data_IF_100266456216
#
_entry.id   IF_100266456216
#
_cell.length_a   1.000
_cell.length_b   1.000
_cell.length_c   1.000
_cell.angle_alpha   90.00
_cell.angle_beta   90.00
_cell.angle_gamma   90.00
#
_symmetry.space_group_name_H-M   'P 1'
#
loop_
_entity.id
_entity.type
_entity.pdbx_description
1 polymer ?
#
# COMPACT_ATOMS: atom_id res chain seq x y z
N UNK A 1 31.82 15.35 24.46
CA UNK A 1 32.11 13.94 24.08
C UNK A 1 32.53 13.65 22.90
N UNK A 2 33.38 12.95 22.57
CA UNK A 2 33.66 12.91 21.34
C UNK A 2 33.16 12.15 20.14
N UNK A 3 32.41 13.07 19.56
CA UNK A 3 31.72 12.74 18.27
C UNK A 3 32.31 11.24 18.00
N UNK A 4 31.65 9.79 17.76
CA UNK A 4 32.16 8.70 17.53
C UNK A 4 32.08 8.56 16.05
N UNK A 5 33.08 8.78 14.92
CA UNK A 5 33.17 8.72 13.49
C UNK A 5 32.16 7.68 13.00
N UNK A 6 31.55 8.10 12.22
CA UNK A 6 30.83 7.27 11.10
C UNK A 6 31.58 6.15 10.93
N UNK A 7 31.30 4.62 10.39
CA UNK A 7 31.61 3.46 10.31
C UNK A 7 30.86 3.36 8.90
N UNK A 8 32.25 3.57 8.19
CA UNK A 8 31.81 3.20 6.55
C UNK A 8 32.28 1.68 6.32
N UNK A 9 31.47 1.30 5.81
CA UNK A 9 31.20 -0.19 5.07
C UNK A 9 31.36 -0.70 3.91
N UNK A 10 32.48 -1.70 3.70
CA UNK A 10 33.07 -1.67 2.47
C UNK A 10 31.82 -3.31 2.02
N UNK A 11 31.63 -3.56 1.08
CA UNK A 11 31.25 -5.25 0.69
C UNK A 11 32.44 -6.04 0.92
N UNK A 12 32.44 -7.04 1.40
CA UNK A 12 33.31 -8.34 1.68
C UNK A 12 33.22 -9.64 0.42
N UNK A 13 32.49 -9.50 0.36
CA UNK A 13 31.76 -9.95 -0.65
C UNK A 13 30.86 -10.14 -1.57
N UNK A 14 30.73 -10.79 -3.03
CA UNK A 14 29.15 -10.64 -3.75
C UNK A 14 28.42 -11.76 -3.50
N UNK A 15 27.04 -11.83 -3.17
CA UNK A 15 26.10 -12.73 -3.28
C UNK A 15 25.43 -13.61 -4.55
N UNK A 16 25.81 -15.09 -4.30
CA UNK A 16 24.89 -15.44 -5.41
C UNK A 16 25.53 -15.11 -7.03
N UNK A 17 24.68 -14.76 -7.93
CA UNK A 17 25.10 -14.35 -9.25
C UNK A 17 25.38 -12.74 -9.45
N UNK A 18 25.46 -11.61 -8.54
CA UNK A 18 25.06 -10.35 -8.30
C UNK A 18 26.85 -10.11 -8.83
N UNK A 19 26.58 -8.64 -9.56
CA UNK A 19 28.25 -8.33 -10.28
C UNK A 19 27.89 -6.58 -10.11
N UNK A 20 29.64 -6.41 -9.66
CA UNK A 20 29.93 -5.03 -9.56
C UNK A 20 29.72 -4.46 -11.39
N UNK A 21 29.27 -3.34 -11.36
CA UNK A 21 29.52 -3.04 -13.13
C UNK A 21 30.53 -1.61 -12.95
N UNK A 22 31.45 -1.81 -13.54
CA UNK A 22 32.80 -0.64 -13.91
C UNK A 22 32.02 0.58 -14.38
N UNK A 23 30.90 0.99 -14.48
CA UNK A 23 30.28 2.41 -15.05
C UNK A 23 30.24 3.65 -13.95
N UNK A 24 30.27 4.98 -14.62
CA UNK A 24 30.06 6.06 -13.36
C UNK A 24 28.73 6.23 -13.28
N UNK A 25 28.39 6.31 -11.71
CA UNK A 25 27.46 6.25 -10.96
C UNK A 25 26.44 7.49 -10.73
N UNK A 26 25.64 8.10 -11.35
CA UNK A 26 25.51 9.57 -10.97
C UNK A 26 25.26 10.12 -9.69
N UNK A 27 25.52 8.87 -8.47
CA UNK A 27 25.36 9.46 -7.17
C UNK A 27 26.89 9.17 -6.99
N UNK A 28 27.24 10.37 -5.83
CA UNK A 28 28.87 10.12 -5.62
C UNK A 28 28.99 9.02 -4.89
N UNK A 29 30.44 8.88 -4.96
CA UNK A 29 30.94 7.34 -4.37
C UNK A 29 30.08 6.34 -4.64
N UNK A 30 28.93 6.23 -5.51
CA UNK A 30 28.25 5.21 -5.29
C UNK A 30 28.88 4.13 -6.62
N UNK A 31 28.64 2.68 -6.46
CA UNK A 31 29.06 1.82 -7.51
C UNK A 31 27.83 1.26 -7.91
N UNK A 32 27.54 0.54 -9.14
CA UNK A 32 26.84 0.37 -9.94
C UNK A 32 26.94 -1.53 -9.50
N UNK A 33 25.49 -1.82 -9.59
CA UNK A 33 25.48 -3.99 -9.31
C UNK A 33 24.15 -4.12 -9.99
N UNK A 34 24.56 -5.59 -10.61
CA UNK A 34 23.27 -6.13 -11.19
C UNK A 34 23.19 -7.32 -10.62
N UNK A 35 21.81 -7.93 -10.22
CA UNK A 35 21.28 -9.23 -9.29
C UNK A 35 20.75 -10.00 -10.43
N UNK A 36 21.23 -10.57 -11.08
CA UNK A 36 20.32 -11.88 -12.61
C UNK A 36 19.06 -12.93 -11.58
N UNK A 37 19.37 -13.11 -9.83
CA UNK A 37 17.99 -13.59 -9.16
C UNK A 37 18.22 -13.52 -8.57
N UNK A 38 16.74 -14.12 -7.54
CA UNK A 38 16.55 -13.82 -6.20
C UNK A 38 17.78 -13.80 -5.12
N UNK A 39 17.83 -13.21 -4.24
CA UNK A 39 18.70 -13.92 -3.38
C UNK A 39 20.10 -13.02 -3.52
N UNK A 40 20.57 -12.62 -4.13
CA UNK A 40 21.71 -12.17 -5.07
C UNK A 40 21.90 -10.72 -4.57
N UNK A 41 23.30 -10.14 -4.00
CA UNK A 41 23.30 -9.08 -3.46
C UNK A 41 24.50 -9.30 -2.59
N UNK A 42 24.93 -8.36 -1.55
CA UNK A 42 25.89 -8.01 -1.34
C UNK A 42 26.02 -8.49 0.29
N UNK A 43 27.42 -8.98 1.12
CA UNK A 43 27.70 -9.18 2.42
C UNK A 43 29.26 -8.53 2.84
N UNK A 44 28.37 -8.02 4.00
CA UNK A 44 29.65 -6.72 4.63
C UNK A 44 29.89 -7.79 5.95
N UNK A 45 31.26 -8.09 6.16
CA UNK A 45 31.83 -8.79 7.67
C UNK A 45 32.17 -7.59 8.41
N UNK A 46 31.99 -7.44 9.86
CA UNK A 46 31.89 -6.79 10.61
C UNK A 46 32.88 -7.27 11.64
N UNK A 47 33.79 -6.46 12.70
CA UNK A 47 34.25 -7.41 13.67
C UNK A 47 32.82 -6.99 14.75
N UNK A 48 32.66 -8.16 15.74
CA UNK A 48 31.70 -7.69 16.68
C UNK A 48 31.50 -6.67 17.64
N UNK A 49 30.64 -5.99 18.20
CA UNK A 49 30.43 -4.76 18.29
C UNK A 49 30.50 -3.25 17.89
N UNK A 50 31.01 -3.71 16.11
CA UNK A 50 30.99 -2.59 15.15
C UNK A 50 29.97 -1.82 15.55
N UNK A 51 28.86 -2.36 15.06
CA UNK A 51 27.95 -1.13 15.61
C UNK A 51 27.36 -0.74 17.24
N UNK A 52 27.47 -1.72 17.85
CA UNK A 52 27.59 -0.50 18.95
C UNK A 52 27.73 0.34 19.32
N UNK A 53 26.45 1.22 19.72
CA UNK A 53 26.38 2.70 19.79
C UNK A 53 25.93 3.34 18.68
N UNK A 54 26.02 2.73 17.59
CA UNK A 54 24.90 3.22 16.45
C UNK A 54 24.07 3.46 16.00
N UNK A 55 23.29 4.47 16.04
CA UNK A 55 22.24 4.45 16.15
C UNK A 55 21.16 4.32 14.27
N UNK A 56 21.55 4.80 13.64
CA UNK A 56 21.44 4.57 11.85
C UNK A 56 22.27 4.06 11.30
N UNK A 57 21.56 3.00 10.31
CA UNK A 57 22.35 2.46 8.73
C UNK A 57 21.68 3.62 8.04
N UNK A 58 22.47 3.81 6.86
CA UNK A 58 22.10 4.82 5.88
C UNK A 58 22.75 4.31 4.33
N UNK A 59 22.84 4.25 3.39
CA UNK A 59 23.03 4.62 2.11
C UNK A 59 21.94 5.01 1.12
N UNK A 60 22.97 5.75 0.34
CA UNK A 60 21.80 6.96 -0.72
C UNK A 60 22.15 5.46 -2.37
N UNK A 61 20.52 5.25 -2.79
CA UNK A 61 20.57 4.29 -3.85
C UNK A 61 19.83 4.67 -4.88
N UNK A 62 19.69 4.41 -6.02
CA UNK A 62 18.68 4.66 -6.85
C UNK A 62 18.64 3.44 -7.58
N UNK A 63 17.57 3.01 -7.52
CA UNK A 63 16.84 1.53 -8.51
C UNK A 63 16.46 1.92 -10.10
N UNK A 64 17.45 1.49 -10.93
CA UNK A 64 17.40 1.07 -12.27
C UNK A 64 16.05 0.64 -13.10
N UNK A 65 15.77 0.96 -14.38
CA UNK A 65 14.69 0.13 -14.97
C UNK A 65 13.51 1.05 -14.55
N UNK A 66 12.55 -0.18 -15.03
CA UNK A 66 10.96 0.27 -14.58
C UNK A 66 10.38 -0.67 -13.82
N UNK A 67 11.13 -2.01 -13.39
CA UNK A 67 10.07 -3.03 -12.75
C UNK A 67 10.80 -2.58 -10.95
N UNK A 68 10.19 -2.58 -10.15
CA UNK A 68 10.13 -2.54 -8.88
C UNK A 68 11.01 -3.49 -8.40
N UNK A 69 12.29 -3.64 -7.22
CA UNK A 69 12.89 -4.43 -6.79
C UNK A 69 12.53 -4.45 -5.48
N UNK A 70 12.76 -5.43 -4.67
CA UNK A 70 12.32 -5.15 -2.86
C UNK A 70 14.24 -5.53 -2.68
N UNK A 71 14.53 -4.76 -1.59
CA UNK A 71 15.43 -5.42 -0.94
C UNK A 71 15.60 -5.62 0.51
N UNK A 72 16.20 -6.81 0.77
CA UNK A 72 16.27 -7.21 2.13
C UNK A 72 17.34 -7.37 2.72
N UNK A 73 17.29 -6.05 3.78
CA UNK A 73 18.54 -5.86 4.91
C UNK A 73 18.47 -6.68 6.31
N UNK A 74 19.74 -7.81 6.50
CA UNK A 74 19.86 -8.53 7.44
C UNK A 74 21.12 -8.37 8.23
N UNK A 75 20.81 -8.11 9.70
CA UNK A 75 21.89 -7.86 10.42
C UNK A 75 21.23 -9.51 10.96
N UNK A 76 22.71 -10.38 11.28
CA UNK A 76 23.32 -11.64 11.51
C UNK A 76 23.96 -11.91 12.72
N UNK A 77 23.34 -12.37 14.00
CA UNK A 77 24.57 -12.76 14.72
C UNK A 77 24.36 -14.28 14.68
N UNK A 78 25.88 -14.56 13.70
CA UNK A 78 26.16 -16.05 13.88
C UNK A 78 26.19 -16.95 14.96
N UNK A 79 27.31 -16.60 15.84
CA UNK A 79 26.67 -17.41 17.23
C UNK A 79 25.63 -17.89 17.40
N UNK A 80 24.38 -16.63 17.58
CA UNK A 80 23.15 -17.52 18.29
C UNK A 80 22.47 -17.67 17.04
N UNK A 81 22.52 -17.51 15.55
CA UNK A 81 21.97 -18.08 14.67
C UNK A 81 20.47 -17.00 14.34
N UNK A 82 20.64 -15.91 15.26
CA UNK A 82 19.23 -14.33 15.30
C UNK A 82 19.50 -13.62 13.92
N UNK A 83 18.55 -13.44 13.49
CA UNK A 83 18.50 -12.53 12.11
C UNK A 83 17.83 -11.24 11.98
N UNK A 84 17.74 -10.04 12.65
CA UNK A 84 16.94 -8.79 11.94
C UNK A 84 16.70 -8.91 10.80
N UNK A 85 15.34 -8.53 10.31
CA UNK A 85 15.62 -8.66 8.75
C UNK A 85 14.44 -6.77 8.80
N UNK A 86 14.88 -6.25 7.71
CA UNK A 86 14.63 -4.96 7.21
C UNK A 86 14.25 -5.19 5.35
N UNK A 87 13.16 -5.43 5.29
CA UNK A 87 12.27 -5.45 3.77
C UNK A 87 12.47 -3.64 3.32
N UNK A 88 12.62 -3.60 2.09
CA UNK A 88 12.39 -2.58 1.53
C UNK A 88 11.99 -2.35 0.25
N UNK A 89 11.24 -1.26 -0.61
CA UNK A 89 11.19 -0.67 -2.15
C UNK A 89 12.17 0.54 -2.42
N UNK A 90 12.62 0.64 -3.90
CA UNK A 90 12.64 2.01 -4.48
C UNK A 90 11.83 2.44 -5.75
N UNK A 91 11.59 3.36 -5.32
CA UNK A 91 10.93 4.35 -6.44
C UNK A 91 11.67 3.85 -8.01
N UNK A 92 11.48 3.40 -9.02
CA UNK A 92 12.32 3.64 -9.87
C UNK A 92 12.59 4.99 -10.95
N UNK A 93 14.20 4.54 -11.51
CA UNK A 93 14.58 6.25 -11.89
C UNK A 93 14.60 7.57 -10.48
N UNK A 94 14.12 7.15 -9.03
CA UNK A 94 14.45 8.12 -8.48
C UNK A 94 15.67 7.70 -7.17
N UNK A 95 16.54 8.98 -6.74
CA UNK A 95 17.34 8.41 -5.87
C UNK A 95 16.62 8.46 -4.63
N UNK A 96 17.15 7.54 -3.55
CA UNK A 96 16.56 7.37 -2.09
C UNK A 96 17.57 7.94 -0.95
N UNK A 97 17.53 7.93 0.29
CA UNK A 97 18.16 7.65 1.18
C UNK A 97 17.38 6.65 2.00
N UNK A 98 18.39 5.80 2.26
CA UNK A 98 17.64 4.65 3.63
C UNK A 98 18.10 5.09 4.47
N UNK A 99 17.23 5.54 5.66
CA UNK A 99 17.85 6.31 6.69
C UNK A 99 16.86 5.05 8.09
N UNK A 100 17.63 3.71 8.06
CA UNK A 100 17.01 2.66 9.21
C UNK A 100 17.72 3.13 10.63
N UNK A 101 16.38 3.43 11.24
CA UNK A 101 17.09 3.43 13.01
C UNK A 101 16.92 1.78 13.08
N UNK A 102 18.16 2.52 14.22
CA UNK A 102 18.78 0.77 14.75
C UNK A 102 17.88 0.00 15.76
N UNK A 103 17.02 1.29 16.86
CA UNK A 103 16.55 0.91 17.68
C UNK A 103 15.34 -0.50 16.89
N UNK A 104 15.53 -0.85 15.15
CA UNK A 104 14.25 -1.42 14.77
C UNK A 104 14.62 -2.64 14.99
N UNK A 105 16.15 -3.30 15.52
CA UNK A 105 16.42 -4.39 15.79
C UNK A 105 15.39 -4.92 17.34
N UNK A 106 14.73 -4.24 17.55
CA UNK A 106 13.75 -4.62 19.16
C UNK A 106 12.60 -4.82 18.64
N UNK A 107 12.19 -5.14 16.96
CA UNK A 107 11.02 -5.22 16.80
C UNK A 107 9.84 -4.81 17.03
N UNK A 108 9.77 -3.24 18.04
CA UNK A 108 8.84 -3.12 18.63
C UNK A 108 7.83 -2.90 17.51
N UNK A 109 8.04 -2.09 16.26
CA UNK A 109 7.21 -2.06 15.41
C UNK A 109 8.01 -2.77 13.85
N UNK A 110 6.38 -3.09 13.25
CA UNK A 110 6.77 -4.06 11.97
C UNK A 110 6.54 -2.97 10.64
N UNK A 111 6.57 -1.41 10.70
CA UNK A 111 6.46 -0.65 9.98
C UNK A 111 7.10 0.56 10.59
N UNK A 112 7.71 0.80 9.31
CA UNK A 112 8.53 2.57 9.85
C UNK A 112 8.45 3.52 8.51
N UNK A 113 8.20 4.90 8.76
CA UNK A 113 7.80 5.52 7.81
C UNK A 113 8.76 5.55 6.51
N UNK A 114 7.91 5.73 5.24
CA UNK A 114 8.90 5.80 4.38
C UNK A 114 9.24 7.43 4.46
N UNK A 115 10.16 7.35 3.29
CA UNK A 115 10.72 8.87 2.96
C UNK A 115 11.21 9.29 1.52
N UNK A 116 10.61 9.76 1.16
CA UNK A 116 10.45 10.21 -0.60
C UNK A 116 10.76 9.09 -1.33
N UNK A 117 11.95 8.66 -1.89
CA UNK A 117 11.70 7.43 -2.61
C UNK A 117 12.15 6.27 -2.12
N UNK A 118 12.17 6.11 -0.99
CA UNK A 118 12.36 4.82 0.41
C UNK A 118 11.21 4.28 0.62
N UNK A 119 10.81 3.02 -0.21
CA UNK A 119 9.39 2.40 -0.55
C UNK A 119 8.82 1.35 1.21
N UNK A 120 8.16 1.86 1.97
CA UNK A 120 7.64 0.69 2.66
C UNK A 120 8.91 0.14 3.28
N UNK A 121 9.63 0.68 4.24
CA UNK A 121 10.32 -0.46 5.29
C UNK A 121 10.07 -1.32 6.51
N UNK A 122 10.22 -2.44 6.36
CA UNK A 122 9.13 -3.26 7.30
C UNK A 122 10.13 -4.38 7.77
N UNK A 123 9.97 -4.28 8.89
CA UNK A 123 10.71 -5.04 10.44
C UNK A 123 10.34 -6.26 10.18
N UNK A 124 11.10 -7.36 10.37
CA UNK A 124 10.77 -8.96 10.74
C UNK A 124 11.97 -9.93 10.98
N UNK A 125 11.88 -10.78 11.36
CA UNK A 125 12.84 -11.90 11.89
C UNK A 125 12.84 -11.58 13.28
N UNK A 126 14.04 -11.87 14.14
CA UNK A 126 14.40 -12.31 15.17
C UNK A 126 14.76 -10.50 15.97
N UNK A 127 14.54 -10.60 17.18
CA UNK A 127 15.42 -9.79 17.90
C UNK A 127 16.76 -9.85 17.97
N UNK A 128 17.69 -9.05 17.54
CA UNK A 128 19.14 -9.11 17.65
C UNK A 128 19.57 -8.02 18.73
N UNK A 129 21.14 -8.07 19.38
CA UNK A 129 21.61 -7.55 19.35
C UNK A 129 23.47 -6.68 18.74
N UNK A 130 22.96 -5.61 18.49
CA UNK A 130 24.21 -4.56 17.94
C UNK A 130 25.30 -5.01 18.23
N UNK A 131 25.72 -5.29 19.57
CA UNK A 131 27.13 -5.91 20.18
C UNK A 131 27.53 -7.27 19.46
N UNK A 132 26.54 -8.21 19.26
CA UNK A 132 26.43 -9.67 18.62
C UNK A 132 26.83 -9.67 16.98
N UNK A 133 26.03 -8.46 16.20
CA UNK A 133 26.25 -8.74 14.72
C UNK A 133 27.45 -8.70 14.32
N UNK A 134 27.64 -9.52 13.47
CA UNK A 134 29.04 -9.64 12.88
C UNK A 134 28.87 -9.48 11.14
N UNK A 135 27.94 -10.11 10.98
CA UNK A 135 27.48 -9.93 9.45
C UNK A 135 26.35 -8.88 8.86
N UNK A 136 26.64 -8.23 8.09
CA UNK A 136 25.05 -7.49 7.49
C UNK A 136 24.95 -8.30 5.98
N UNK A 137 23.87 -8.05 5.48
CA UNK A 137 23.90 -8.64 4.20
C UNK A 137 22.80 -8.04 3.34
N UNK A 138 22.85 -7.70 2.29
CA UNK A 138 21.71 -7.00 1.44
C UNK A 138 21.29 -7.35 0.48
N UNK A 139 20.15 -7.65 0.08
CA UNK A 139 19.90 -9.38 -1.03
C UNK A 139 18.66 -8.68 -1.77
N UNK A 140 18.24 -8.91 -3.24
CA UNK A 140 16.78 -8.44 -4.09
C UNK A 140 16.53 -9.48 -4.10
N UNK A 141 14.64 -9.23 -3.90
CA UNK A 141 13.88 -9.98 -4.35
C UNK A 141 13.33 -8.99 -6.25
N UNK A 142 12.82 -10.04 -6.96
CA UNK A 142 12.60 -9.32 -8.10
C UNK A 142 11.31 -9.37 -8.92
N UNK A 143 10.34 -8.49 -9.25
CA UNK A 143 9.31 -8.37 -9.45
C UNK A 143 9.10 -8.67 -11.02
N UNK A 144 10.26 -9.15 -11.63
CA UNK A 144 9.87 -9.35 -13.40
C UNK A 144 11.41 -10.44 -13.55
N UNK A 145 11.28 -10.70 -14.62
CA UNK A 145 12.32 -11.79 -15.43
C UNK A 145 13.40 -10.90 -15.70
N UNK A 146 13.67 -10.01 -15.86
CA UNK A 146 15.05 -9.04 -15.94
C UNK A 146 15.75 -9.18 -14.81
N UNK A 147 17.09 -8.88 -14.69
CA UNK A 147 17.88 -8.81 -13.93
C UNK A 147 17.86 -7.18 -12.58
N UNK A 148 17.96 -7.09 -12.07
CA UNK A 148 17.85 -6.03 -10.68
C UNK A 148 18.90 -4.92 -10.76
N UNK A 149 19.25 -3.82 -11.15
CA UNK A 149 20.31 -2.55 -11.28
C UNK A 149 19.87 -1.85 -10.81
N UNK A 150 20.96 -1.67 -9.76
CA UNK A 150 20.96 -0.09 -8.81
C UNK A 150 22.04 0.38 -8.93
N UNK A 151 22.12 1.17 -8.00
CA UNK A 151 23.41 1.86 -7.81
C UNK A 151 23.57 2.18 -6.58
N UNK A 152 24.54 2.25 -5.27
CA UNK A 152 24.44 2.33 -4.46
C UNK A 152 25.97 3.12 -3.55
N UNK A 153 25.58 4.04 -2.60
CA UNK A 153 26.92 4.23 -1.87
C UNK A 153 27.27 3.05 -0.86
N UNK A 154 28.02 3.09 -0.26
CA UNK A 154 28.78 2.00 0.54
C UNK A 154 27.59 2.17 1.96
N UNK A 155 27.10 1.33 2.30
CA UNK A 155 26.76 1.57 4.00
C UNK A 155 27.56 2.34 4.92
N UNK A 156 27.05 2.94 5.89
CA UNK A 156 27.55 3.96 6.95
C UNK A 156 26.06 3.80 8.07
N UNK A 157 27.12 3.59 9.31
CA UNK A 157 26.34 3.52 10.54
C UNK A 157 26.87 4.69 11.20
N UNK A 158 26.00 5.26 11.29
CA UNK A 158 26.40 6.80 12.19
C UNK A 158 25.50 6.42 14.06
N UNK A 159 25.73 7.45 15.12
CA UNK A 159 25.09 8.03 15.94
C UNK A 159 24.35 9.02 15.58
N UNK A 160 24.63 10.22 14.57
CA UNK A 160 23.48 10.80 14.17
C UNK A 160 22.30 10.71 12.89
N UNK A 161 21.39 11.22 13.23
CA UNK A 161 20.18 11.33 12.27
C UNK A 161 20.91 11.39 10.92
N UNK A 162 20.52 10.72 9.86
CA UNK A 162 21.02 10.97 8.52
C UNK A 162 20.18 12.24 8.14
N UNK A 163 20.65 13.14 7.34
CA UNK A 163 19.71 14.27 6.99
C UNK A 163 18.47 13.35 5.84
N UNK A 164 17.62 13.58 5.65
CA UNK A 164 16.21 13.28 4.80
C UNK A 164 16.81 13.45 3.63
N UNK A 165 16.42 12.90 2.90
CA UNK A 165 16.73 13.21 0.97
C UNK A 165 15.23 14.06 0.24
N UNK A 166 15.63 15.77 0.70
CA UNK A 166 14.51 16.44 -0.05
C UNK A 166 14.78 16.63 -1.39
N UNK A 167 16.00 16.32 -2.43
CA UNK A 167 16.20 16.65 -3.50
C UNK A 167 16.69 15.45 -4.01
N UNK A 168 15.92 13.87 -4.15
CA UNK A 168 15.95 13.07 -5.19
C UNK A 168 16.78 13.69 -6.66
N UNK A 169 17.68 12.77 -7.22
CA UNK A 169 18.17 12.73 -8.34
C UNK A 169 17.16 12.04 -8.97
N UNK A 170 16.68 12.73 -10.36
CA UNK A 170 15.38 11.94 -11.14
C UNK A 170 16.51 12.03 -12.45
N UNK A 171 17.12 11.25 -12.43
CA UNK A 171 17.55 11.04 -14.05
C UNK A 171 17.17 10.96 -15.22
N UNK A 172 15.63 10.62 -15.32
CA UNK A 172 14.91 10.74 -16.27
C UNK A 172 13.75 11.64 -16.28
N UNK A 173 13.82 12.72 -15.32
CA UNK A 173 13.28 13.55 -14.81
C UNK A 173 11.78 13.58 -14.22
N UNK A 174 10.87 14.00 -14.27
CA UNK A 174 9.79 13.50 -13.70
C UNK A 174 8.59 12.40 -14.14
N UNK A 175 8.42 11.62 -12.77
CA UNK A 175 7.75 9.96 -13.17
C UNK A 175 6.39 10.24 -13.63
N UNK A 176 5.66 10.96 -12.88
CA UNK A 176 4.03 11.19 -12.91
C UNK A 176 4.00 12.47 -14.01
N UNK A 177 2.63 11.98 -15.08
CA UNK A 177 2.33 12.37 -16.26
C UNK A 177 1.29 13.88 -15.60
N UNK A 178 0.36 14.44 -16.21
CA UNK A 178 -0.47 15.30 -16.08
C UNK A 178 -1.30 14.76 -15.30
N UNK A 179 -1.67 13.40 -16.01
CA UNK A 179 -3.17 12.17 -16.01
C UNK A 179 -2.69 11.93 -14.47
N UNK A 180 -1.31 11.22 -13.62
CA UNK A 180 -1.23 10.59 -12.96
C UNK A 180 -0.21 9.42 -13.17
N UNK A 181 -0.50 9.57 -14.72
CA UNK A 181 0.17 7.95 -15.11
C UNK A 181 1.73 8.12 -15.22
N UNK A 182 2.47 6.68 -15.26
CA UNK A 182 3.62 6.36 -15.32
C UNK A 182 4.20 7.09 -16.89
N UNK A 183 5.45 7.80 -16.13
CA UNK A 183 6.64 8.49 -17.74
C UNK A 183 7.11 7.08 -17.82
N UNK A 184 7.25 6.09 -17.18
CA UNK A 184 8.74 5.29 -17.10
C UNK A 184 7.68 3.88 -17.89
N UNK A 185 6.73 4.18 -17.98
CA UNK A 185 5.73 2.78 -18.88
C UNK A 185 4.93 3.15 -20.08
N UNK A 186 4.83 2.25 -21.26
CA UNK A 186 4.02 2.11 -22.11
C UNK A 186 3.09 0.88 -22.17
N UNK A 187 1.86 1.27 -22.42
CA UNK A 187 0.86 0.15 -22.96
C UNK A 187 0.03 0.48 -23.79
N UNK A 188 -0.96 -0.56 -24.16
CA UNK A 188 -2.21 0.01 -25.12
C UNK A 188 -2.93 1.00 -25.02
N UNK A 189 -3.45 0.84 -23.43
CA UNK A 189 -4.87 1.85 -22.67
C UNK A 189 -4.58 3.18 -22.10
N UNK A 190 -3.07 3.57 -22.59
CA UNK A 190 -2.46 4.58 -21.45
C UNK A 190 -3.27 5.77 -22.52
N UNK A 191 -4.04 6.68 -21.66
CA UNK A 191 -4.11 7.94 -22.40
C UNK A 191 -3.13 8.62 -22.92
N UNK A 192 -3.45 9.36 -23.78
CA UNK A 192 -2.35 10.59 -24.52
C UNK A 192 -2.32 12.02 -24.21
N UNK A 193 -3.31 12.01 -23.68
CA UNK A 193 -4.10 13.61 -22.78
C UNK A 193 -4.77 13.35 -22.00
N UNK A 194 -5.16 14.96 -21.35
CA UNK A 194 -6.46 15.14 -20.82
C UNK A 194 -7.47 15.05 -21.29
N UNK A 195 -7.41 15.40 -22.17
CA UNK A 195 -8.94 15.46 -23.30
C UNK A 195 -9.31 13.51 -23.77
N UNK A 196 -8.57 12.99 -23.52
CA UNK A 196 -8.78 11.86 -24.09
C UNK A 196 -9.42 11.24 -22.97
N UNK A 197 -8.38 11.83 -21.48
CA UNK A 197 -9.01 10.82 -20.47
C UNK A 197 -10.48 11.47 -19.91
N UNK A 198 -10.83 12.62 -20.58
CA UNK A 198 -12.01 13.49 -19.96
C UNK A 198 -13.02 12.52 -20.66
N UNK A 199 -12.96 12.66 -22.14
CA UNK A 199 -14.04 11.85 -23.32
C UNK A 199 -14.12 10.50 -22.66
N UNK A 200 -12.73 9.64 -22.15
CA UNK A 200 -13.39 8.36 -22.02
C UNK A 200 -14.40 8.31 -20.30
N UNK A 201 -14.53 8.99 -19.30
CA UNK A 201 -15.29 9.59 -18.51
C UNK A 201 -16.62 10.17 -18.76
N UNK A 202 -16.55 10.70 -20.01
CA UNK A 202 -18.09 11.18 -20.23
C UNK A 202 -18.58 9.46 -21.09
N UNK A 203 -18.16 8.97 -21.30
CA UNK A 203 -18.05 7.78 -22.19
C UNK A 203 -19.16 7.14 -21.14
N UNK A 204 -17.92 7.07 -20.04
CA UNK A 204 -18.43 5.72 -19.30
C UNK A 204 -19.65 6.06 -18.28
N UNK A 205 -19.98 7.48 -18.38
CA UNK A 205 -20.92 8.19 -17.20
C UNK A 205 -22.29 8.07 -18.45
N UNK A 206 -22.37 8.21 -20.04
CA UNK A 206 -23.41 8.09 -20.89
C UNK A 206 -23.87 6.74 -21.11
N UNK A 207 -23.20 5.48 -20.40
CA UNK A 207 -23.55 3.90 -20.50
C UNK A 207 -24.30 3.56 -19.14
N UNK A 208 -23.99 4.75 -18.25
CA UNK A 208 -24.96 4.90 -16.80
C UNK A 208 -26.56 4.22 -16.83
N UNK A 209 -27.37 4.96 -17.62
CA UNK A 209 -28.55 4.65 -18.22
C UNK A 209 -28.79 3.16 -18.25
N UNK A 210 -28.19 2.59 -19.12
CA UNK A 210 -28.55 0.99 -19.73
C UNK A 210 -27.79 0.05 -18.72
N UNK A 211 -27.08 0.20 -17.51
CA UNK A 211 -26.46 -0.51 -16.92
C UNK A 211 -27.12 -1.54 -16.45
N UNK A 212 -27.74 -2.44 -16.27
CA UNK A 212 -28.53 -3.43 -15.34
C UNK A 212 -27.90 -4.96 -15.16
N UNK A 213 -28.63 -5.32 -14.14
CA UNK A 213 -27.77 -7.03 -13.97
C UNK A 213 -28.67 -7.25 -14.78
N UNK A 214 -28.05 -9.07 -14.91
CA UNK A 214 -28.23 -9.69 -16.27
C UNK A 214 -29.83 -10.05 -15.80
N UNK A 215 -30.75 -10.77 -16.48
CA UNK A 215 -32.20 -11.15 -16.13
C UNK A 215 -32.40 -11.95 -15.54
N UNK A 216 -31.93 -12.84 -15.18
CA UNK A 216 -31.09 -14.31 -14.12
C UNK A 216 -30.99 -13.84 -12.67
N UNK A 217 -30.83 -12.37 -12.50
CA UNK A 217 -30.69 -11.35 -11.32
C UNK A 217 -31.91 -10.87 -10.41
N UNK A 218 -31.99 -10.95 -9.12
CA UNK A 218 -33.17 -10.37 -8.54
C UNK A 218 -32.60 -8.90 -8.40
N UNK A 219 -33.71 -8.10 -8.31
CA UNK A 219 -32.84 -6.39 -7.54
C UNK A 219 -31.87 -6.50 -6.75
N UNK A 220 -31.69 -7.43 -6.12
CA UNK A 220 -30.24 -7.40 -4.84
C UNK A 220 -29.28 -8.38 -5.71
N UNK A 221 -29.17 -8.82 -6.68
CA UNK A 221 -28.15 -9.39 -7.80
C UNK A 221 -28.77 -11.18 -7.46
N UNK A 222 -29.14 -11.52 -6.67
CA UNK A 222 -29.58 -13.27 -6.82
C UNK A 222 -30.27 -13.67 -7.26
N UNK A 223 -29.65 -15.16 -7.74
CA UNK A 223 -30.03 -15.88 -8.86
C UNK A 223 -31.68 -16.28 -8.79
N UNK A 224 -32.79 -15.83 -9.83
CA UNK A 224 -33.99 -16.39 -10.02
C UNK A 224 -34.49 -17.79 -10.04
N UNK A 225 -33.09 -18.45 -10.55
CA UNK A 225 -33.85 -20.12 -10.41
C UNK A 225 -33.55 -20.61 -9.32
N UNK A 226 -33.44 -20.01 -8.22
CA UNK A 226 -33.14 -20.74 -6.47
C UNK A 226 -33.75 -19.77 -5.72
N UNK A 227 -35.13 -20.25 -5.29
CA UNK A 227 -35.93 -19.54 -4.05
C UNK A 227 -36.30 -19.79 -2.72
N UNK A 228 -36.08 -19.56 -1.58
CA UNK A 228 -36.02 -19.36 -0.32
C UNK A 228 -37.04 -18.33 0.19
N UNK A 229 -37.45 -18.61 1.60
CA UNK A 229 -38.29 -17.81 2.62
C UNK A 229 -37.32 -16.22 2.16
N UNK A 230 -38.46 -15.03 2.18
CA UNK A 230 -37.80 -13.98 1.80
C UNK A 230 -37.74 -13.28 3.10
N UNK A 231 -36.94 -13.00 3.72
CA UNK A 231 -37.15 -12.60 5.41
C UNK A 231 -37.18 -10.83 5.26
N UNK A 232 -36.47 -10.72 4.30
CA UNK A 232 -36.47 -8.60 4.01
C UNK A 232 -35.00 -8.15 4.75
N UNK A 233 -33.84 -9.37 4.67
CA UNK A 233 -32.59 -9.48 4.90
C UNK A 233 -31.72 -10.44 4.46
N UNK A 234 -30.44 -10.06 4.27
CA UNK A 234 -29.56 -11.12 3.57
C UNK A 234 -29.49 -12.11 4.99
N UNK A 235 -29.11 -13.36 4.44
CA UNK A 235 -28.99 -14.29 5.61
C UNK A 235 -28.38 -15.52 4.87
N UNK A 236 -27.96 -16.52 6.11
CA UNK A 236 -27.94 -18.14 5.26
C UNK A 236 -28.13 -19.03 5.31
N UNK A 237 -28.20 -20.24 4.39
CA UNK A 237 -29.05 -21.31 4.07
C UNK A 237 -28.49 -21.92 3.90
N UNK A 238 -28.73 -23.75 4.48
CA UNK A 238 -28.23 -24.41 4.29
C UNK A 238 -29.21 -25.45 3.33
N UNK A 239 -29.58 -26.07 2.24
CA UNK A 239 -30.40 -26.51 1.43
C UNK A 239 -30.17 -27.97 1.66
N UNK A 240 -28.55 -28.89 2.49
CA UNK A 240 -28.56 -29.93 2.34
C UNK A 240 -27.62 -29.97 1.95
N UNK A 241 -27.26 -29.22 0.73
CA UNK A 241 -25.95 -29.91 -0.42
C UNK A 241 -24.97 -28.75 -0.08
N UNK A 242 -24.92 -27.86 0.24
CA UNK A 242 -24.48 -26.16 -0.02
C UNK A 242 -24.76 -25.48 0.57
N UNK A 243 -23.98 -24.50 1.32
CA UNK A 243 -24.81 -23.07 1.63
C UNK A 243 -24.60 -22.50 0.99
N UNK A 244 -25.61 -21.30 1.29
CA UNK A 244 -26.12 -20.01 0.07
C UNK A 244 -26.38 -18.30 1.01
N UNK A 245 -25.71 -17.47 0.37
CA UNK A 245 -25.91 -16.74 1.48
C UNK A 245 -28.21 -16.67 0.73
N UNK A 246 -29.11 -16.35 0.91
CA UNK A 246 -30.32 -15.30 0.67
C UNK A 246 -30.25 -14.18 0.94
N UNK A 247 -30.52 -13.39 -0.56
CA UNK A 247 -30.98 -11.90 -0.77
C UNK A 247 -32.64 -12.09 -0.03
N UNK A 248 -32.99 -10.54 0.27
CA UNK A 248 -34.00 -9.94 1.25
C UNK A 248 -35.16 -10.69 0.14
N UNK A 249 -35.53 -10.50 -0.94
CA UNK A 249 -36.22 -11.36 -1.44
C UNK A 249 -36.57 -13.08 -1.36
N UNK A 250 -35.73 -13.24 -0.79
CA UNK A 250 -35.40 -14.86 -0.88
C UNK A 250 -34.73 -15.75 -1.42
N UNK A 251 -34.22 -14.84 -3.12
CA UNK A 251 -33.75 -15.42 -3.27
C UNK A 251 -31.79 -16.06 -3.49
N UNK A 252 -31.42 -17.73 -3.94
CA UNK A 252 -29.76 -17.63 -3.63
C UNK A 252 -29.00 -16.31 -4.05
N UNK A 253 -28.03 -16.16 -2.94
CA UNK A 253 -26.98 -15.06 -3.56
C UNK A 253 -25.82 -15.63 -3.35
N UNK A 254 -25.05 -15.72 -4.77
CA UNK A 254 -23.61 -15.16 -4.22
C UNK A 254 -22.82 -14.10 -4.04
N UNK A 255 -22.18 -13.85 -3.35
CA UNK A 255 -21.65 -12.45 -3.13
C UNK A 255 -20.05 -12.62 -3.87
N UNK A 256 -20.37 -11.64 -4.98
CA UNK A 256 -19.26 -11.35 -5.46
C UNK A 256 -19.10 -9.80 -6.04
N UNK A 257 -17.93 -9.25 -5.12
CA UNK A 257 -17.33 -7.76 -6.20
C UNK A 257 -15.87 -7.91 -5.99
N UNK A 258 -15.35 -6.32 -5.98
CA UNK A 258 -14.18 -6.27 -5.66
C UNK A 258 -13.90 -5.47 -4.64
N UNK A 259 -12.79 -5.51 -4.16
CA UNK A 259 -12.83 -4.68 -2.70
C UNK A 259 -11.54 -3.27 -3.28
N UNK A 260 -11.91 -2.59 -2.09
CA UNK A 260 -11.13 -1.16 -1.96
C UNK A 260 -11.72 -0.35 -3.23
N UNK A 261 -13.03 -0.48 -3.64
CA UNK A 261 -13.94 0.84 -4.95
C UNK A 261 -14.29 1.90 -4.16
N UNK A 262 -13.03 3.10 -4.05
CA UNK A 262 -13.42 4.09 -3.54
C UNK A 262 -12.26 4.94 -4.34
N UNK A 263 -12.27 6.01 -4.30
CA UNK A 263 -11.05 7.21 -5.01
C UNK A 263 -9.81 7.42 -3.76
N UNK A 264 -9.30 6.79 -4.26
CA UNK A 264 -8.22 6.06 -3.35
C UNK A 264 -6.76 6.10 -4.34
N UNK A 265 -7.02 6.62 -5.51
CA UNK A 265 -5.38 5.89 -6.26
C UNK A 265 -5.05 7.38 -5.83
N UNK A 266 -3.83 7.27 -4.63
CA UNK A 266 -3.25 7.90 -4.14
C UNK A 266 -1.85 8.29 -4.68
N UNK A 267 -1.25 8.98 -4.54
CA UNK A 267 0.17 9.37 -4.83
C UNK A 267 1.35 9.72 -3.69
N UNK A 268 1.58 9.05 -2.95
CA UNK A 268 3.03 9.87 -1.47
C UNK A 268 3.76 10.44 -2.64
N UNK A 269 3.76 11.85 -1.73
CA UNK A 269 4.79 13.15 -3.11
C UNK A 269 5.72 14.00 -1.74
N UNK A 270 5.48 13.50 -0.57
CA UNK A 270 6.99 14.40 0.14
C UNK A 270 8.49 13.80 -0.41
N UNK A 271 8.89 14.47 -0.08
CA UNK A 271 10.07 14.82 -1.01
C UNK A 271 10.41 14.46 -2.68
N UNK A 272 9.23 14.37 -3.46
CA UNK A 272 9.00 13.68 -4.80
C UNK A 272 8.35 15.12 -5.36
N UNK A 273 8.12 16.26 -5.22
CA UNK A 273 7.21 16.80 -5.65
C UNK A 273 8.32 17.06 -7.35
N UNK A 274 8.98 17.24 -7.37
CA UNK A 274 10.12 17.66 -8.36
C UNK A 274 9.59 16.05 -9.41
N UNK A 275 9.19 15.03 -9.23
CA UNK A 275 8.73 13.80 -9.68
C UNK A 275 7.39 13.68 -10.36
N UNK A 276 6.56 15.07 -9.58
CA UNK A 276 5.36 15.23 -10.73
C UNK A 276 4.98 16.45 -11.67
N UNK A 277 4.53 15.90 -13.28
CA UNK A 277 4.44 16.98 -13.66
C UNK A 277 3.64 18.26 -13.77
N UNK A 278 2.76 17.76 -12.59
CA UNK A 278 1.28 18.63 -12.48
C UNK A 278 1.21 18.40 -11.43
N UNK A 279 0.73 19.64 -10.79
CA UNK A 279 0.37 19.71 -9.01
C UNK A 279 0.20 20.90 -8.93
N UNK A 280 -1.85 21.41 -8.87
CA UNK A 280 -2.00 22.52 -8.43
C UNK A 280 -2.04 23.32 -7.28
N UNK A 281 -2.59 24.03 -7.32
CA UNK A 281 -2.87 24.96 -5.89
C UNK A 281 -3.58 23.69 -5.07
N UNK A 282 -3.30 23.99 -3.74
CA UNK A 282 -4.29 23.17 -2.77
C UNK A 282 -4.68 24.03 -2.87
N UNK A 283 -5.19 25.27 -2.26
CA UNK A 283 -6.30 25.66 -1.96
C UNK A 283 -7.24 25.94 -3.37
N UNK A 284 -7.20 25.61 -4.45
CA UNK A 284 -7.55 26.22 -5.51
C UNK A 284 -8.76 24.88 -6.12
N UNK A 285 -9.53 25.31 -6.72
CA UNK A 285 -10.30 23.67 -7.85
C UNK A 285 -10.08 22.47 -7.53
N UNK A 286 -8.92 22.19 -7.22
CA UNK A 286 -8.43 20.93 -7.70
C UNK A 286 -8.41 20.57 -5.56
N UNK A 287 -8.14 21.35 -4.34
CA UNK A 287 -8.24 20.97 -3.15
C UNK A 287 -8.40 19.68 -2.37
N UNK A 288 -9.87 18.65 -2.94
CA UNK A 288 -10.01 17.84 -2.98
C UNK A 288 -8.82 16.51 -3.48
N UNK A 289 -7.89 17.14 -4.34
CA UNK A 289 -7.58 15.82 -4.31
C UNK A 289 -6.02 15.52 -3.80
N UNK A 290 -5.88 16.54 -2.37
CA UNK A 290 -4.44 16.75 -1.49
C UNK A 290 -5.04 15.93 0.10
N UNK A 291 -4.31 14.91 0.05
CA UNK A 291 -4.87 14.29 1.30
C UNK A 291 -4.00 13.88 2.17
N UNK A 292 -3.60 13.71 3.48
CA UNK A 292 -2.98 13.14 4.13
C UNK A 292 -2.62 11.71 4.25
N UNK A 293 -1.47 11.01 3.69
CA UNK A 293 -1.35 9.43 4.09
C UNK A 293 -1.87 8.87 4.93
N UNK A 294 -2.83 7.52 4.96
CA UNK A 294 -3.45 7.00 5.96
C UNK A 294 -2.33 7.01 7.42
N UNK A 295 -1.73 7.02 7.25
CA UNK A 295 -0.53 6.26 8.77
C UNK A 295 -0.19 8.00 9.19
N UNK A 296 -0.92 9.05 8.29
CA UNK A 296 -0.85 10.15 9.60
C UNK A 296 0.86 11.19 9.35
N UNK A 297 1.55 10.58 8.29
CA UNK A 297 3.09 10.90 8.24
C UNK A 297 3.64 11.88 7.07
N UNK A 298 2.66 12.17 6.02
CA UNK A 298 3.09 12.61 4.82
C UNK A 298 1.85 12.67 3.89
N UNK A 299 2.01 13.66 2.70
CA UNK A 299 1.17 14.52 2.23
C UNK A 299 1.00 13.02 0.80
N UNK A 300 -0.37 13.30 0.19
CA UNK A 300 -0.44 12.37 -0.94
C UNK A 300 -1.72 13.38 -1.86
N UNK A 301 -1.73 12.87 -3.32
CA UNK A 301 -2.41 13.52 -3.66
C UNK A 301 -2.92 12.60 -4.66
N UNK A 302 -4.13 12.67 -5.42
CA UNK A 302 -5.06 11.97 -5.71
C UNK A 302 -5.44 12.47 -7.68
N UNK A 303 -4.49 11.79 -8.33
CA UNK A 303 -4.98 11.80 -9.77
C UNK A 303 -6.11 11.07 -10.25
N UNK A 304 -6.87 9.89 -9.87
CA UNK A 304 -8.28 9.55 -10.19
C UNK A 304 -9.16 10.97 -9.97
N UNK A 305 -9.17 11.74 -8.62
CA UNK A 305 -10.08 12.26 -8.31
C UNK A 305 -9.70 13.82 -8.96
N UNK A 306 -8.46 14.08 -9.74
CA UNK A 306 -8.11 15.54 -10.46
C UNK A 306 -8.96 14.67 -11.63
N UNK A 307 -8.45 13.75 -12.33
CA UNK A 307 -8.98 13.60 -13.63
C UNK A 307 -11.08 13.53 -13.24
N UNK A 308 -11.14 12.91 -12.40
CA UNK A 308 -12.94 13.06 -12.39
C UNK A 308 -13.44 14.50 -12.77
N UNK A 309 -12.28 15.37 -11.37
CA UNK A 309 -12.57 16.80 -11.52
C UNK A 309 -12.48 17.82 -12.84
N UNK A 310 -11.58 16.96 -13.55
CA UNK A 310 -11.32 17.53 -15.32
C UNK A 310 -12.78 17.30 -16.10
N UNK A 311 -13.26 16.35 -16.14
CA UNK A 311 -14.54 15.60 -16.41
C UNK A 311 -15.74 16.20 -15.72
N UNK A 312 -15.93 16.62 -14.77
CA UNK A 312 -17.31 16.84 -14.02
C UNK A 312 -17.64 17.91 -13.21
N UNK A 313 -16.32 18.68 -13.19
CA UNK A 313 -16.57 19.86 -12.26
C UNK A 313 -16.17 19.39 -10.66
N UNK A 314 -15.36 20.13 -9.87
CA UNK A 314 -15.15 20.19 -8.38
C UNK A 314 -16.75 20.25 -7.80
N UNK A 315 -17.89 20.23 -7.92
CA UNK A 315 -18.62 19.85 -7.25
C UNK A 315 -19.63 18.34 -7.58
N UNK A 316 -18.96 17.97 -8.38
CA UNK A 316 -20.45 16.99 -9.21
C UNK A 316 -19.25 15.56 -9.09
N UNK A 317 -18.06 16.09 -9.13
CA UNK A 317 -16.80 14.48 -9.67
C UNK A 317 -17.61 13.55 -8.49
N UNK A 318 -17.17 13.34 -7.53
CA UNK A 318 -17.38 11.99 -6.79
C UNK A 318 -18.98 11.76 -7.22
N UNK A 319 -19.80 12.29 -7.06
CA UNK A 319 -21.13 11.50 -7.47
C UNK A 319 -21.51 10.92 -8.97
N UNK A 320 -20.53 11.85 -10.03
CA UNK A 320 -20.42 10.95 -11.37
C UNK A 320 -19.80 9.81 -11.03
N UNK A 321 -18.83 9.78 -10.60
CA UNK A 321 -17.92 8.46 -9.63
C UNK A 321 -18.85 7.57 -9.83
N UNK A 322 -19.12 8.08 -8.44
CA UNK A 322 -19.99 6.78 -7.52
C UNK A 322 -21.16 5.63 -8.76
N UNK A 323 -21.93 6.80 -9.53
CA UNK A 323 -22.52 6.46 -10.72
C UNK A 323 -22.31 5.18 -11.61
N UNK A 324 -20.99 6.00 -12.30
CA UNK A 324 -20.06 4.83 -12.98
C UNK A 324 -19.67 3.95 -12.74
N UNK A 325 -19.06 3.76 -11.13
CA UNK A 325 -18.83 2.89 -10.63
C UNK A 325 -19.89 1.40 -10.21
N UNK A 326 -20.99 1.77 -10.27
CA UNK A 326 -22.14 1.17 -9.55
C UNK A 326 -22.73 0.41 -10.64
N UNK A 327 -22.68 1.62 -11.94
CA UNK A 327 -22.97 1.19 -13.40
C UNK A 327 -22.21 -0.25 -14.30
N UNK A 328 -20.65 -0.14 -14.28
CA UNK A 328 -19.83 -0.89 -13.83
C UNK A 328 -20.30 -1.85 -13.36
N UNK A 329 -20.55 -2.31 -12.00
CA UNK A 329 -20.58 -3.58 -11.66
C UNK A 329 -21.56 -4.15 -12.21
N UNK A 330 -22.29 -3.56 -12.36
CA UNK A 330 -24.05 -4.58 -12.72
C UNK A 330 -23.93 -4.50 -14.25
N UNK A 331 -22.87 -4.30 -14.74
CA UNK A 331 -22.52 -4.56 -16.21
C UNK A 331 -21.37 -5.68 -16.23
N UNK A 332 -20.57 -6.05 -15.23
CA UNK A 332 -20.13 -7.13 -15.19
C UNK A 332 -20.38 -8.19 -14.30
N UNK A 333 -21.86 -7.91 -13.93
CA UNK A 333 -22.43 -9.52 -13.30
C UNK A 333 -22.04 -9.14 -11.50
N UNK A 334 -21.45 -8.21 -11.00
CA UNK A 334 -20.89 -8.46 -9.59
C UNK A 334 -22.24 -7.55 -8.66
N UNK A 335 -22.56 -8.12 -7.99
CA UNK A 335 -23.75 -7.77 -7.13
C UNK A 335 -23.36 -7.99 -5.81
N UNK A 336 -22.05 -7.46 -5.27
CA UNK A 336 -22.02 -6.57 -3.89
C UNK A 336 -20.38 -5.86 -3.86
N UNK A 337 -20.91 -4.98 -3.50
CA UNK A 337 -19.54 -3.36 -3.49
C UNK A 337 -19.02 -4.19 -2.27
N UNK A 338 -18.25 -4.83 -2.31
CA UNK A 338 -17.08 -5.64 -1.11
C UNK A 338 -16.49 -5.06 -0.37
N UNK A 339 -15.17 -5.49 0.67
CA UNK A 339 -14.81 -4.83 1.55
C UNK A 339 -13.48 -3.57 1.23
N UNK A 340 -13.55 -2.77 2.22
CA UNK A 340 -13.19 -1.88 1.90
C UNK A 340 -13.61 -0.66 1.06
N UNK A 341 -14.49 -0.83 0.54
CA UNK A 341 -15.14 0.01 -0.85
C UNK A 341 -16.36 0.90 0.29
N UNK A 342 -16.49 2.27 -0.92
CA UNK A 342 -17.25 3.22 -0.22
C UNK A 342 -18.58 2.66 -0.21
N UNK A 343 -19.17 2.01 1.43
CA UNK A 343 -20.12 1.16 1.52
C UNK A 343 -21.37 2.48 1.64
N UNK A 344 -21.31 3.63 1.76
CA UNK A 344 -21.84 4.81 1.97
C UNK A 344 -23.24 4.75 0.71
N UNK A 345 -22.02 5.25 -0.45
CA UNK A 345 -22.67 5.02 -1.70
C UNK A 345 -23.37 3.85 -2.42
N UNK A 346 -23.15 2.54 -2.09
CA UNK A 346 -23.79 1.58 -2.07
C UNK A 346 -25.21 1.64 -1.28
N UNK A 347 -25.27 1.42 -0.04
CA UNK A 347 -26.49 2.32 1.01
C UNK A 347 -27.53 3.00 0.17
N UNK A 348 -26.39 4.62 -0.30
CA UNK A 348 -27.54 5.52 -0.76
C UNK A 348 -28.60 4.89 -1.79
N UNK A 349 -27.55 4.11 -2.96
CA UNK A 349 -27.95 3.28 -4.04
C UNK A 349 -29.35 2.42 -3.83
N UNK A 350 -29.01 1.53 -2.83
CA UNK A 350 -29.76 0.49 -2.43
C UNK A 350 -29.17 -1.28 -2.60
N UNK A 351 -27.78 -1.17 -2.90
CA UNK A 351 -26.87 -1.91 -3.76
C UNK A 351 -26.30 -2.94 -2.53
N UNK A 352 -26.49 -3.98 -3.35
CA UNK A 352 -25.80 -4.94 -1.78
C UNK A 352 -23.90 -4.57 -1.30
N UNK A 353 -24.01 -4.16 -0.31
CA UNK A 353 -22.92 -4.15 0.53
C UNK A 353 -22.63 -4.61 1.66
N UNK A 354 -21.33 -5.01 1.48
CA UNK A 354 -20.46 -5.42 3.21
C UNK A 354 -19.81 -3.77 3.88
N UNK A 355 -19.57 -3.85 5.21
CA UNK A 355 -18.76 -2.81 5.52
C UNK A 355 -17.76 -3.12 6.78
N UNK A 356 -16.67 -2.88 6.66
CA UNK A 356 -15.21 -2.86 7.56
C UNK A 356 -15.93 -2.36 8.64
N UNK A 357 -15.75 -2.66 9.94
CA UNK A 357 -15.56 -1.94 11.48
C UNK A 357 -14.02 -1.74 11.39
N UNK A 358 -14.25 -0.48 12.06
CA UNK A 358 -12.81 -0.52 12.73
C UNK A 358 -12.93 -0.41 14.41
N UNK A 359 -11.87 -1.15 14.79
CA UNK A 359 -11.02 -1.61 16.31
C UNK A 359 -10.47 -0.75 16.67
N UNK A 360 -10.78 0.56 17.65
CA UNK A 360 -9.74 0.91 18.32
C UNK A 360 -10.10 0.83 19.61
N UNK A 361 -9.25 -0.18 20.50
CA UNK A 361 -9.43 -0.14 22.07
C UNK A 361 -8.98 1.18 22.92
N UNK A 362 -9.75 1.26 23.83
CA UNK A 362 -9.53 2.67 24.79
C UNK A 362 -9.25 2.01 26.09
N UNK A 363 -9.36 1.16 26.58
CA UNK A 363 -9.44 0.83 27.53
C UNK A 363 -8.97 -0.81 27.77
N UNK A 364 -8.47 -1.77 26.85
CA UNK A 364 -8.10 -2.99 26.56
C UNK A 364 -6.62 -2.75 26.58
N UNK A 365 -5.86 -3.39 27.31
CA UNK A 365 -4.34 -3.07 27.36
C UNK A 365 -3.81 -4.31 25.67
N UNK A 366 -2.87 -3.88 25.26
CA UNK A 366 -2.45 -4.85 24.22
C UNK A 366 -1.17 -5.80 24.55
N UNK A 367 -1.32 -6.79 24.05
CA UNK A 367 -0.51 -7.46 24.28
C UNK A 367 0.65 -8.20 23.57
N UNK A 368 0.67 -8.08 22.44
CA UNK A 368 1.85 -7.87 21.10
C UNK A 368 1.14 -7.24 20.29
N UNK A 369 1.94 -6.20 20.01
CA UNK A 369 2.24 -4.87 19.27
C UNK A 369 1.01 -3.56 19.53
N UNK A 370 -0.42 -4.20 17.97
CA UNK A 370 -1.66 -3.69 18.12
C UNK A 370 -2.82 -4.57 18.67
N UNK A 371 -2.25 -6.00 19.19
CA UNK A 371 -3.42 -7.01 19.43
C UNK A 371 -3.77 -6.73 20.80
N UNK A 372 -5.38 -6.65 20.92
CA UNK A 372 -6.04 -6.30 22.22
C UNK A 372 -6.01 -8.08 23.43
N UNK A 373 -5.93 -7.69 24.62
CA UNK A 373 -5.88 -8.84 25.31
C UNK A 373 -7.72 -9.04 25.59
N UNK A 374 -7.77 -9.89 25.23
CA UNK A 374 -9.05 -10.11 25.08
C UNK A 374 -9.49 -11.64 25.92
N UNK A 375 -8.92 -11.22 27.36
CA UNK A 375 -9.21 -11.75 28.36
C UNK A 375 -9.04 -10.62 29.48
N UNK A 376 -8.96 -9.52 29.16
CA UNK A 376 -9.06 -8.30 29.75
C UNK A 376 -10.77 -8.03 30.20
N UNK A 377 -11.19 -7.95 31.26
CA UNK A 377 -12.43 -7.32 31.43
C UNK A 377 -12.88 -6.40 30.80
N UNK A 378 -12.31 -5.55 30.48
CA UNK A 378 -12.21 -4.55 29.82
C UNK A 378 -12.77 -4.32 28.34
N UNK A 379 -12.86 -5.30 27.88
CA UNK A 379 -12.69 -6.13 26.30
C UNK A 379 -13.92 -5.69 26.26
N UNK A 380 -14.97 -5.88 27.23
CA UNK A 380 -16.58 -6.28 27.06
C UNK A 380 -16.88 -4.92 26.83
N UNK A 381 -15.89 -3.72 27.03
CA UNK A 381 -16.67 -2.36 27.07
C UNK A 381 -16.18 -1.93 25.58
N UNK A 382 -14.81 -2.34 25.52
CA UNK A 382 -14.24 -1.67 23.76
C UNK A 382 -15.33 -2.61 22.54
N UNK A 383 -15.44 -3.91 22.96
CA UNK A 383 -16.35 -4.71 22.00
C UNK A 383 -18.05 -4.06 22.00
N UNK A 384 -18.49 -3.41 22.80
CA UNK A 384 -19.70 -2.66 23.31
C UNK A 384 -19.48 -1.82 22.27
N UNK A 385 -18.56 -0.65 22.87
CA UNK A 385 -18.23 0.34 21.77
C UNK A 385 -18.27 0.00 20.05
N UNK A 386 -17.20 -0.90 20.11
CA UNK A 386 -17.48 -1.58 18.90
C UNK A 386 -18.49 -1.67 17.82
N UNK A 387 -19.58 -2.40 18.50
CA UNK A 387 -20.78 -2.91 18.13
C UNK A 387 -21.48 -1.26 17.19
N UNK A 388 -21.42 -0.58 18.11
CA UNK A 388 -22.33 1.33 17.79
C UNK A 388 -22.13 1.23 16.49
N UNK A 389 -20.98 1.11 15.88
CA UNK A 389 -20.67 0.92 14.51
C UNK A 389 -21.87 0.99 13.58
N UNK A 390 -22.27 -0.39 14.07
CA UNK A 390 -23.88 -0.77 12.78
C UNK A 390 -25.27 -0.30 13.60
N UNK A 391 -25.08 0.89 14.41
CA UNK A 391 -26.57 1.34 14.67
C UNK A 391 -27.34 1.90 13.57
N UNK A 392 -26.42 2.45 12.37
CA UNK A 392 -26.88 3.25 11.49
C UNK A 392 -27.15 2.26 10.58
N UNK A 393 -27.06 1.10 10.75
CA UNK A 393 -27.00 0.18 9.13
C UNK A 393 -28.04 -1.18 9.83
N UNK A 394 -28.04 -1.34 11.21
CA UNK A 394 -29.49 -2.55 11.52
C UNK A 394 -30.48 -3.11 10.47
N UNK A 395 -30.94 -1.61 10.60
CA UNK A 395 -32.39 -2.06 9.15
C UNK A 395 -32.53 -1.89 7.64
N UNK A 396 -31.27 -1.76 7.29
CA UNK A 396 -30.94 -1.51 5.76
C UNK A 396 -31.32 -3.06 5.43
N UNK A 397 -31.58 -2.87 4.48
CA UNK A 397 -32.29 -4.57 3.74
C UNK A 397 -30.94 -4.62 2.33
N UNK A 398 -30.32 -3.86 2.02
CA UNK A 398 -28.90 -3.89 0.88
C UNK A 398 -27.84 -4.30 1.94
N UNK A 399 -27.66 -4.07 3.13
CA UNK A 399 -26.81 -4.54 4.05
C UNK A 399 -26.56 -6.14 4.37
N UNK A 400 -25.58 -6.53 3.81
CA UNK A 400 -25.67 -8.12 3.79
C UNK A 400 -24.70 -8.60 4.91
N UNK A 401 -23.81 -7.81 5.65
CA UNK A 401 -22.96 -7.99 6.89
C UNK A 401 -21.77 -7.35 7.25
N UNK A 402 -20.83 -7.32 8.13
CA UNK A 402 -19.63 -6.80 8.89
C UNK A 402 -18.70 -7.63 8.67
N UNK A 403 -17.50 -6.65 8.45
CA UNK A 403 -15.90 -7.86 8.52
C UNK A 403 -15.51 -7.00 10.67
N UNK A 404 -14.72 -7.48 11.34
CA UNK A 404 -14.80 -6.90 12.30
C UNK A 404 -13.14 -6.68 12.87
N UNK A 405 -12.28 -7.06 11.58
CA UNK A 405 -11.07 -6.80 11.31
C UNK A 405 -10.34 -6.68 10.31
N UNK A 406 -9.20 -6.66 10.11
CA UNK A 406 -8.59 -7.35 8.72
C UNK A 406 -6.94 -7.82 9.40
N UNK A 407 -6.39 -9.32 9.06
CA UNK A 407 -5.51 -9.59 9.04
C UNK A 407 -5.02 -9.39 10.25
N UNK A 408 -5.42 -9.21 11.92
CA UNK A 408 -4.87 -9.38 13.21
C UNK A 408 -3.67 -10.02 13.34
N UNK A 409 -1.99 -9.30 13.49
CA UNK A 409 -1.21 -10.26 13.70
C UNK A 409 -0.68 -10.02 15.25
#
# INVERSE_FOLDING_TARGET
>A
MREEEPLVLQPAAILGGAQVLEESAPLDAAKWYIAPAEGDGLEYALPKGALAGKRYLTADLLLDGKFLAVFLLRLHETASGRTFQLSFGLLNRCSARMRLPLEAVHQNRWQYPREGAWLKPLCSGDVVDLREVDRVTLTVLRKADDPVRWCMTPLVATQEEPPRCTAPLLPDGALLDELGQSRLHEWEGKSRSVQEGVERLHRQLAEVPSARFPNEFSRWGGWKALRFEGTGFFRTHHDGKRWWLVDPDGYAFWSAGVDCVRVDTEAAYDGLEEALTWMPDPEGEYAAIYHQTEHGGGRSINYLAANLIRAFGKEEWYARWAQIALALRRRLGLNTVANWSDWRVAREAGFPYVRPLHFEPRHTPLVFRDFPDVFDPRFQEDAAAFAEQLRDTVADPAFIGYFLMNEPT
#
